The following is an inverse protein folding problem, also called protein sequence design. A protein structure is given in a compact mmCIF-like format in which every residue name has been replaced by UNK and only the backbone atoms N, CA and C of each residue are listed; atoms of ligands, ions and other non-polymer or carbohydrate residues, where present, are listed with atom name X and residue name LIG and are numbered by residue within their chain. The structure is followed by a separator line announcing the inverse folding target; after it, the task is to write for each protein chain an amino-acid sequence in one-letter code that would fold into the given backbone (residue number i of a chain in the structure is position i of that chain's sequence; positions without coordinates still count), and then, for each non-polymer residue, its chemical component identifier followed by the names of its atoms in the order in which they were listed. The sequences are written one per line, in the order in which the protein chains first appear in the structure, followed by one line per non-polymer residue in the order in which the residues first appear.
data_IF_929996954641
#
_entry.id   IF_929996954641
#
_cell.length_a   1.000
_cell.length_b   1.000
_cell.length_c   1.000
_cell.angle_alpha   90.00
_cell.angle_beta   90.00
_cell.angle_gamma   90.00
#
_symmetry.space_group_name_H-M   'P 1'
#
loop_
_entity.id
_entity.type
_entity.pdbx_description
1 polymer ?
#
# COMPACT_ATOMS: atom_id res chain seq x y z
N UNK A 1 -0.29 -25.32 -20.95
CA UNK A 1 1.21 -25.13 -20.94
C UNK A 1 2.23 -25.48 -20.03
N UNK A 2 2.83 -26.29 -20.92
CA UNK A 2 4.50 -27.06 -20.35
C UNK A 2 5.16 -26.49 -19.06
N UNK A 3 5.22 -26.56 -17.75
CA UNK A 3 6.16 -25.69 -16.94
C UNK A 3 7.44 -25.86 -17.57
N UNK A 4 8.02 -24.40 -17.48
CA UNK A 4 9.47 -24.09 -17.53
C UNK A 4 10.08 -25.38 -17.15
N UNK A 5 11.65 -25.45 -18.05
CA UNK A 5 12.22 -26.91 -17.74
C UNK A 5 13.33 -26.67 -18.69
N UNK A 6 14.00 -25.59 -19.32
CA UNK A 6 15.02 -25.60 -20.63
C UNK A 6 16.37 -25.47 -19.33
N UNK A 7 17.06 -25.87 -20.14
CA UNK A 7 18.54 -25.63 -19.40
C UNK A 7 18.53 -26.95 -18.79
N UNK A 8 19.27 -26.86 -17.35
CA UNK A 8 19.82 -27.32 -15.99
C UNK A 8 20.06 -26.37 -15.00
N UNK A 9 20.04 -27.31 -13.61
CA UNK A 9 20.57 -25.84 -12.50
C UNK A 9 21.59 -26.91 -11.94
N UNK A 10 22.69 -26.07 -11.42
CA UNK A 10 23.16 -26.89 -9.94
C UNK A 10 22.63 -26.08 -8.77
N UNK A 11 22.82 -27.10 -7.80
CA UNK A 11 22.20 -26.49 -6.82
C UNK A 11 23.01 -27.37 -5.10
N UNK A 12 23.44 -26.87 -4.47
CA UNK A 12 24.37 -27.11 -3.25
C UNK A 12 23.61 -27.05 -1.98
N UNK A 13 23.96 -28.26 -1.49
CA UNK A 13 22.77 -28.74 -0.01
C UNK A 13 23.34 -27.25 0.97
N UNK A 14 22.26 -27.29 1.73
CA UNK A 14 22.32 -25.80 2.61
C UNK A 14 22.44 -24.78 2.27
N UNK A 15 22.41 -24.25 0.53
CA UNK A 15 22.54 -23.31 0.06
C UNK A 15 20.75 -22.84 -0.67
N UNK A 16 20.73 -21.15 -0.45
CA UNK A 16 19.47 -21.09 -0.93
C UNK A 16 19.94 -20.75 -2.51
N UNK A 17 20.89 -20.59 -2.77
CA UNK A 17 20.87 -20.15 -4.29
C UNK A 17 21.09 -21.60 -5.38
N UNK A 18 20.38 -21.32 -6.36
CA UNK A 18 20.16 -22.25 -8.10
C UNK A 18 21.19 -21.47 -8.93
N UNK A 19 21.92 -22.31 -9.24
CA UNK A 19 22.48 -21.65 -10.63
C UNK A 19 22.25 -22.31 -11.63
N UNK A 20 21.61 -21.78 -13.07
CA UNK A 20 21.32 -22.50 -14.17
C UNK A 20 21.85 -22.43 -15.50
N UNK A 21 22.13 -23.08 -16.24
CA UNK A 21 23.02 -23.49 -17.54
C UNK A 21 22.00 -23.24 -18.54
N UNK A 22 22.02 -22.34 -19.76
CA UNK A 22 21.26 -22.31 -20.74
C UNK A 22 19.85 -22.35 -20.22
N UNK A 23 19.56 -21.42 -19.14
CA UNK A 23 18.22 -21.63 -18.61
C UNK A 23 18.05 -20.13 -18.67
N UNK A 24 16.57 -19.63 -18.37
CA UNK A 24 16.22 -17.81 -18.76
C UNK A 24 15.20 -17.73 -17.75
N UNK A 25 15.45 -17.70 -16.47
CA UNK A 25 14.58 -17.69 -15.22
C UNK A 25 14.01 -16.32 -15.39
N UNK A 26 14.80 -14.96 -15.66
CA UNK A 26 14.44 -13.78 -15.40
C UNK A 26 12.88 -13.39 -16.76
N UNK A 27 12.65 -14.73 -17.54
CA UNK A 27 11.36 -14.51 -18.69
C UNK A 27 10.58 -15.53 -18.23
N UNK A 28 10.73 -16.66 -17.41
CA UNK A 28 10.12 -17.62 -17.26
C UNK A 28 9.99 -17.83 -15.53
N UNK A 29 10.49 -17.31 -14.96
CA UNK A 29 10.11 -17.08 -13.05
C UNK A 29 9.87 -16.04 -12.76
N UNK A 30 8.66 -15.96 -11.75
CA UNK A 30 9.02 -14.81 -10.49
C UNK A 30 8.90 -15.60 -9.50
N UNK A 31 9.26 -13.93 -8.44
CA UNK A 31 9.11 -14.68 -6.93
C UNK A 31 7.36 -15.02 -6.83
N UNK A 32 7.39 -16.08 -5.73
CA UNK A 32 6.74 -16.74 -5.27
C UNK A 32 6.58 -17.88 -5.95
N UNK A 33 6.74 -18.22 -7.38
CA UNK A 33 6.77 -19.35 -8.14
C UNK A 33 6.98 -20.68 -7.11
N UNK A 34 6.74 -21.76 -7.88
CA UNK A 34 6.97 -22.76 -7.15
C UNK A 34 8.36 -23.41 -8.01
N UNK A 35 9.50 -23.91 -7.30
CA UNK A 35 10.88 -24.83 -7.73
C UNK A 35 10.93 -26.31 -7.63
N UNK A 36 10.92 -26.94 -8.65
CA UNK A 36 11.35 -27.86 -8.94
C UNK A 36 12.56 -28.48 -8.80
N UNK A 37 12.73 -28.86 -7.38
CA UNK A 37 14.48 -29.12 -7.22
C UNK A 37 14.79 -30.50 -7.99
N UNK A 38 15.97 -31.24 -8.20
CA UNK A 38 16.64 -32.64 -8.53
C UNK A 38 16.53 -33.74 -7.52
N UNK A 39 16.44 -33.10 -6.42
CA UNK A 39 16.05 -34.25 -5.25
C UNK A 39 14.25 -34.22 -5.11
N UNK A 40 13.15 -33.61 -6.61
CA UNK A 40 11.95 -33.67 -6.50
C UNK A 40 11.05 -33.09 -5.51
N UNK A 41 11.89 -32.44 -4.58
CA UNK A 41 11.12 -31.32 -4.10
C UNK A 41 10.92 -30.26 -4.35
N UNK A 42 9.80 -29.73 -4.04
CA UNK A 42 8.96 -28.58 -4.15
C UNK A 42 9.61 -26.91 -3.39
N UNK A 43 10.24 -26.23 -4.11
CA UNK A 43 11.00 -24.69 -3.17
C UNK A 43 9.90 -23.56 -3.71
N UNK A 44 10.24 -22.51 -2.62
CA UNK A 44 9.66 -21.39 -3.20
C UNK A 44 10.59 -20.32 -4.09
N UNK A 45 10.42 -19.84 -4.82
CA UNK A 45 11.59 -18.88 -5.58
C UNK A 45 11.01 -17.40 -4.69
N UNK A 46 12.46 -17.16 -4.11
CA UNK A 46 12.47 -15.82 -3.31
C UNK A 46 12.72 -14.64 -4.39
N UNK A 47 13.22 -14.65 -5.51
CA UNK A 47 14.36 -13.95 -6.56
C UNK A 47 14.40 -14.35 -7.35
N UNK A 48 14.25 -13.70 -8.76
CA UNK A 48 14.78 -14.28 -9.88
C UNK A 48 15.97 -13.08 -9.95
N UNK A 49 16.72 -13.22 -9.97
CA UNK A 49 18.03 -12.60 -9.62
C UNK A 49 18.57 -12.28 -10.99
N UNK A 50 19.12 -13.00 -12.27
CA UNK A 50 18.90 -12.96 -13.33
C UNK A 50 18.75 -14.54 -14.35
N UNK A 51 19.12 -14.29 -15.38
CA UNK A 51 18.74 -15.67 -16.61
C UNK A 51 19.14 -16.28 -15.43
N UNK A 52 20.19 -16.86 -14.57
CA UNK A 52 21.08 -17.63 -14.46
C UNK A 52 20.90 -18.14 -13.10
N UNK A 53 20.22 -17.05 -12.23
CA UNK A 53 20.50 -17.10 -10.81
C UNK A 53 19.36 -17.23 -10.21
N UNK A 54 18.41 -17.98 -9.41
CA UNK A 54 17.36 -18.62 -8.47
C UNK A 54 17.97 -18.19 -7.10
N UNK A 55 17.10 -17.66 -6.00
CA UNK A 55 17.01 -17.42 -4.98
C UNK A 55 15.88 -18.27 -4.12
N UNK A 56 16.05 -19.67 -3.60
CA UNK A 56 14.98 -20.33 -3.25
C UNK A 56 14.84 -20.20 -1.34
N UNK A 57 13.63 -20.67 -1.25
CA UNK A 57 13.34 -20.81 0.10
C UNK A 57 12.32 -22.25 0.90
N UNK A 58 12.42 -23.03 1.58
CA UNK A 58 13.69 -23.03 2.48
C UNK A 58 15.10 -23.57 1.22
N UNK A 59 16.46 -22.95 2.09
CA UNK A 59 17.63 -23.67 1.71
C UNK A 59 17.48 -25.51 1.26
N UNK A 60 18.23 -25.38 -0.08
CA UNK A 60 17.84 -26.70 -0.39
C UNK A 60 18.14 -28.11 0.04
N UNK A 61 17.63 -28.87 0.12
CA UNK A 61 17.36 -30.15 1.19
C UNK A 61 18.10 -31.35 0.17
N UNK A 62 18.48 -31.31 -0.72
CA UNK A 62 19.24 -32.49 -1.31
C UNK A 62 20.57 -32.53 -1.47
N UNK A 63 20.95 -33.89 -1.94
CA UNK A 63 22.40 -34.05 -2.41
C UNK A 63 23.21 -32.77 -2.81
N UNK A 64 24.14 -32.06 -3.02
CA UNK A 64 24.74 -31.08 -4.03
C UNK A 64 24.79 -31.98 -5.25
N UNK A 65 24.60 -31.41 -6.31
CA UNK A 65 24.46 -31.43 -7.94
C UNK A 65 24.38 -30.77 -8.57
N UNK A 66 24.70 -30.86 -10.07
CA UNK A 66 25.00 -30.32 -10.78
C UNK A 66 24.65 -30.75 -12.20
N UNK A 67 24.30 -29.90 -13.12
CA UNK A 67 23.69 -30.40 -14.55
C UNK A 67 22.10 -31.26 -14.25
N UNK A 68 21.71 -30.36 -13.29
CA UNK A 68 20.61 -31.38 -13.42
C UNK A 68 19.10 -30.94 -13.55
N UNK A 69 17.93 -31.90 -13.88
CA UNK A 69 16.61 -31.48 -14.83
C UNK A 69 16.62 -30.48 -13.35
N UNK A 70 14.87 -29.57 -13.64
CA UNK A 70 14.71 -29.20 -12.73
C UNK A 70 13.20 -28.56 -13.55
N UNK A 71 12.36 -28.31 -13.06
CA UNK A 71 10.82 -27.33 -13.70
C UNK A 71 10.51 -26.06 -12.47
N UNK A 72 9.97 -25.42 -13.33
CA UNK A 72 8.94 -23.87 -12.59
C UNK A 72 8.02 -23.86 -13.56
N UNK A 73 6.89 -23.71 -12.02
CA UNK A 73 5.29 -23.63 -12.05
C UNK A 73 4.56 -22.60 -11.86
N UNK A 74 3.77 -21.71 -12.04
CA UNK A 74 3.21 -20.63 -11.43
C UNK A 74 2.51 -21.14 -10.01
N UNK A 75 2.18 -20.51 -9.28
CA UNK A 75 1.32 -20.52 -7.78
C UNK A 75 0.42 -19.52 -8.10
N UNK A 76 -0.40 -19.75 -7.22
CA UNK A 76 -1.38 -18.40 -7.20
C UNK A 76 -1.24 -17.20 -6.25
N UNK A 77 -0.30 -17.51 -5.57
CA UNK A 77 0.65 -15.80 -4.70
C UNK A 77 0.17 -14.33 -4.90
N UNK A 78 0.21 -14.76 -6.68
CA UNK A 78 1.08 -13.29 -7.10
C UNK A 78 -0.57 -13.19 -7.29
N UNK A 79 -1.78 -13.89 -7.39
CA UNK A 79 -3.33 -13.46 -7.62
C UNK A 79 -4.10 -12.91 -6.16
N UNK A 80 -3.30 -14.07 -5.21
CA UNK A 80 -3.83 -13.40 -3.78
C UNK A 80 -3.44 -12.00 -3.43
N UNK A 81 -2.00 -11.22 -4.07
CA UNK A 81 -1.56 -10.29 -3.19
C UNK A 81 -2.13 -9.17 -4.47
N UNK A 82 -2.47 -9.16 -5.63
CA UNK A 82 -3.25 -8.40 -6.26
C UNK A 82 -4.75 -7.94 -5.51
N UNK A 83 -5.35 -9.04 -5.30
CA UNK A 83 -6.52 -9.47 -4.42
C UNK A 83 -6.50 -8.72 -3.45
N UNK A 84 -5.71 -8.64 -2.60
CA UNK A 84 -5.33 -7.77 -1.67
C UNK A 84 -5.20 -6.65 -1.82
N UNK A 85 -4.02 -5.91 -2.54
CA UNK A 85 -4.44 -4.77 -2.89
C UNK A 85 -5.73 -3.70 -3.63
N UNK A 86 -5.86 -4.58 -4.16
CA UNK A 86 -7.10 -4.21 -5.05
C UNK A 86 -8.73 -4.12 -3.63
N UNK A 87 -8.12 -5.13 -2.54
CA UNK A 87 -9.30 -4.73 -1.65
C UNK A 87 -9.21 -3.98 -0.52
N UNK A 88 -7.77 -3.48 -0.82
CA UNK A 88 -7.41 -2.25 0.00
C UNK A 88 -7.49 -0.77 -0.78
N UNK A 89 -7.65 -0.70 -2.15
CA UNK A 89 -7.73 0.16 -3.15
C UNK A 89 -9.14 0.61 -2.75
N UNK A 90 -10.35 -0.61 -3.02
CA UNK A 90 -11.74 -0.54 -2.58
C UNK A 90 -12.21 0.44 -1.30
N UNK A 91 -11.30 -0.37 -0.65
CA UNK A 91 -11.65 0.22 1.18
C UNK A 91 -11.05 2.19 0.96
N UNK A 92 -10.07 2.04 0.37
CA UNK A 92 -9.51 4.04 0.64
C UNK A 92 -10.55 4.27 -0.42
N UNK A 93 -11.16 3.67 -1.58
CA UNK A 93 -12.35 3.99 -2.44
C UNK A 93 -13.72 4.73 -1.81
N UNK A 94 -14.03 3.83 -0.73
CA UNK A 94 -15.36 3.74 -0.07
C UNK A 94 -15.28 4.88 0.75
N UNK A 95 -14.20 5.27 1.44
CA UNK A 95 -13.43 6.28 2.73
C UNK A 95 -13.86 7.75 2.01
N UNK A 96 -13.56 7.43 0.52
CA UNK A 96 -13.87 8.81 -0.22
C UNK A 96 -15.23 9.04 -0.58
N UNK A 97 -15.44 7.83 -0.86
CA UNK A 97 -17.20 7.95 -1.75
C UNK A 97 -18.16 8.35 -0.27
N UNK A 98 -18.16 7.96 1.12
CA UNK A 98 -19.12 7.94 2.21
C UNK A 98 -18.39 9.37 2.58
N UNK A 99 -17.28 9.92 2.71
CA UNK A 99 -16.99 11.41 2.80
C UNK A 99 -16.45 12.02 1.99
N UNK A 100 -15.35 12.87 1.73
CA UNK A 100 -15.36 14.00 0.52
C UNK A 100 -16.61 13.78 -0.62
N UNK A 101 -16.63 12.58 -1.09
CA UNK A 101 -17.46 12.43 -2.37
C UNK A 101 -19.21 12.63 -2.08
N UNK A 102 -19.38 12.70 -0.92
CA UNK A 102 -21.10 13.54 -0.27
C UNK A 102 -20.50 14.63 0.43
N UNK A 103 -19.77 15.27 -0.12
CA UNK A 103 -19.47 16.59 0.79
C UNK A 103 -19.35 16.53 1.84
N UNK A 104 -18.91 15.52 2.84
CA UNK A 104 -18.59 15.29 4.21
C UNK A 104 -16.73 15.11 4.66
N UNK A 105 -16.70 16.22 5.30
CA UNK A 105 -14.97 16.45 5.20
C UNK A 105 -14.87 16.31 6.55
N UNK A 106 -14.09 15.49 7.34
CA UNK A 106 -13.47 15.04 8.16
C UNK A 106 -12.39 16.18 8.83
N UNK A 107 -12.00 16.62 8.19
CA UNK A 107 -10.61 17.37 7.96
C UNK A 107 -10.89 18.44 7.16
N UNK A 108 -10.26 19.88 7.89
CA UNK A 108 -9.85 21.28 6.83
C UNK A 108 -9.91 20.84 5.33
N UNK A 109 -11.19 21.92 4.73
CA UNK A 109 -10.48 21.47 3.35
C UNK A 109 -9.59 22.77 2.63
N UNK A 110 -8.51 22.35 2.40
CA UNK A 110 -7.61 23.49 1.90
C UNK A 110 -6.80 23.49 0.52
N UNK A 111 -6.11 24.27 0.29
CA UNK A 111 -5.58 24.22 -1.38
C UNK A 111 -4.55 23.18 -1.51
N UNK A 112 -4.43 22.51 -2.06
CA UNK A 112 -2.71 22.04 -2.61
C UNK A 112 -2.19 23.02 -3.04
N UNK A 113 -0.44 22.64 -1.73
CA UNK A 113 0.43 23.50 -1.55
C UNK A 113 0.24 24.55 -1.46
N UNK A 114 -1.19 24.35 -0.70
CA UNK A 114 -0.94 25.52 0.62
C UNK A 114 -2.29 25.35 1.38
N UNK A 115 -1.93 24.33 2.30
CA UNK A 115 -2.55 24.08 3.82
C UNK A 115 -2.88 24.45 5.31
N UNK A 116 -2.19 26.29 4.72
CA UNK A 116 -3.18 26.95 5.66
C UNK A 116 -4.24 27.94 5.92
N UNK A 117 -4.21 27.69 4.47
CA UNK A 117 -5.37 28.60 3.71
C UNK A 117 -6.84 27.92 3.24
N UNK A 118 -8.19 27.75 3.94
CA UNK A 118 -9.45 27.24 3.64
C UNK A 118 -10.11 27.37 4.48
N UNK A 119 -10.89 26.14 5.01
CA UNK A 119 -12.48 26.37 5.17
C UNK A 119 -12.07 25.13 6.65
N UNK A 120 -12.43 25.32 7.45
CA UNK A 120 -12.14 24.65 9.17
C UNK A 120 -13.45 24.69 10.02
N UNK A 121 -13.04 23.51 10.46
CA UNK A 121 -14.33 23.36 11.47
C UNK A 121 -13.80 23.24 12.80
N UNK A 122 -13.87 24.24 13.76
CA UNK A 122 -12.91 24.64 15.36
C UNK A 122 -13.75 23.93 16.40
N UNK A 123 -15.47 23.56 16.18
CA UNK A 123 -16.00 22.85 17.12
C UNK A 123 -17.58 22.22 16.56
N UNK A 124 -17.88 21.51 17.15
CA UNK A 124 -19.75 21.14 16.90
C UNK A 124 -20.29 21.80 16.20
N UNK A 125 -20.57 21.80 14.23
CA UNK A 125 -21.95 22.80 14.31
C UNK A 125 -20.81 24.75 14.13
N UNK A 126 -19.97 24.88 14.12
CA UNK A 126 -19.21 26.18 13.60
C UNK A 126 -18.68 25.62 12.31
N UNK A 127 -18.19 26.80 11.26
CA UNK A 127 -17.70 27.07 10.69
C UNK A 127 -16.90 28.12 10.40
N UNK A 128 -15.32 28.31 10.16
CA UNK A 128 -14.15 29.58 9.96
C UNK A 128 -13.72 29.03 8.86
N UNK A 129 -13.28 30.64 8.45
CA UNK A 129 -12.25 30.96 7.31
C UNK A 129 -10.84 30.74 7.76
N UNK A 130 -9.99 29.79 7.14
CA UNK A 130 -8.64 29.86 7.95
C UNK A 130 -8.22 30.60 6.44
N UNK A 131 -6.69 31.24 7.31
CA UNK A 131 -6.46 32.24 6.35
C UNK A 131 -4.56 32.14 6.64
N UNK A 132 -3.46 31.54 5.88
CA UNK A 132 -1.98 30.84 6.31
C UNK A 132 -1.48 32.83 6.96
N UNK A 133 -1.27 32.23 8.40
CA UNK A 133 -0.42 33.45 8.84
C UNK A 133 -1.73 34.57 9.77
N UNK A 134 -1.12 33.84 11.17
CA UNK A 134 -1.52 34.73 12.58
C UNK A 134 -3.08 34.74 12.78
N UNK A 135 -3.67 33.77 13.45
CA UNK A 135 -4.55 33.84 14.24
C UNK A 135 -6.18 33.83 13.21
N UNK A 136 -6.41 32.80 13.27
CA UNK A 136 -8.29 32.56 12.92
C UNK A 136 -9.04 32.90 14.11
N UNK A 137 -8.76 34.61 14.20
CA UNK A 137 -9.98 34.88 14.72
C UNK A 137 -11.41 34.23 14.22
N UNK A 138 -12.26 33.98 15.01
CA UNK A 138 -13.61 32.94 14.57
C UNK A 138 -13.89 34.98 13.90
N UNK A 139 -14.37 35.45 13.06
CA UNK A 139 -15.55 36.22 12.70
C UNK A 139 -16.82 35.79 13.49
N UNK A 140 -16.89 35.51 14.66
CA UNK A 140 -17.80 35.48 15.74
C UNK A 140 -18.96 36.91 15.52
N UNK A 141 -19.57 36.84 14.24
CA UNK A 141 -20.51 37.71 14.50
C UNK A 141 -21.37 37.48 15.73
N UNK A 142 -21.02 38.78 16.64
CA UNK A 142 -21.29 38.60 17.81
C UNK A 142 -23.06 39.17 17.48
N UNK A 143 -23.75 38.95 17.95
CA UNK A 143 -25.22 39.19 17.96
C UNK A 143 -25.03 40.71 18.94
N UNK A 144 -25.18 41.72 18.08
CA UNK A 144 -25.05 43.19 19.50
C UNK A 144 -26.11 42.98 20.83
N UNK A 145 -25.54 42.90 21.70
CA UNK A 145 -26.04 42.88 22.87
C UNK A 145 -27.18 44.10 22.83
N UNK A 146 -28.20 43.48 23.22
CA UNK A 146 -29.35 45.00 23.56
C UNK A 146 -29.15 45.59 24.49
N UNK A 147 -28.31 46.89 24.20
CA UNK A 147 -28.34 48.10 25.61
C UNK A 147 -29.72 48.00 26.05
N UNK A 148 -29.80 47.61 27.40
CA UNK A 148 -31.09 47.82 27.97
C UNK A 148 -30.52 49.75 28.67
N UNK A 149 -31.98 50.41 27.87
CA UNK A 149 -31.63 51.37 28.37
C UNK A 149 -32.27 51.30 29.84
N UNK A 150 -32.03 51.78 30.45
CA UNK A 150 -31.94 51.80 32.06
C UNK A 150 -32.98 52.95 32.21
N UNK A 151 -33.88 52.87 32.54
CA UNK A 151 -35.08 53.88 32.36
C UNK A 151 -35.25 54.34 33.81
N UNK A 152 -34.06 55.92 34.24
CA UNK A 152 -34.15 56.28 35.12
C UNK A 152 -35.47 56.76 35.74
N UNK A 153 -36.16 55.95 36.90
CA UNK A 153 -38.06 56.71 37.10
C UNK A 153 -37.84 57.59 38.31
N UNK A 154 -37.62 58.58 37.95
CA UNK A 154 -37.51 60.10 39.06
C UNK A 154 -38.92 60.11 39.69
N UNK A 155 -38.48 60.39 40.88
CA UNK A 155 -39.45 60.23 41.69
C UNK A 155 -40.73 61.94 41.67
N UNK A 156 -41.67 61.72 41.80
CA UNK A 156 -42.37 62.57 42.56
C UNK A 156 -43.77 62.31 42.51
#
# INVERSE_FOLDING_TARGET
MAWPKAGTVSVVNGSAIVTGTGTSFFGSAQAGWGFVGPDGRVYEVLAVSSGTVLTITPVYQGATAAGQIYALFPTMSLAHDVVASVQALTGTFQAVADGPGQGKFSTDVVKLGDEDTGLGWPSSNEVALKAGAIGSSASRMARPAARRCSLIRLIK
#
